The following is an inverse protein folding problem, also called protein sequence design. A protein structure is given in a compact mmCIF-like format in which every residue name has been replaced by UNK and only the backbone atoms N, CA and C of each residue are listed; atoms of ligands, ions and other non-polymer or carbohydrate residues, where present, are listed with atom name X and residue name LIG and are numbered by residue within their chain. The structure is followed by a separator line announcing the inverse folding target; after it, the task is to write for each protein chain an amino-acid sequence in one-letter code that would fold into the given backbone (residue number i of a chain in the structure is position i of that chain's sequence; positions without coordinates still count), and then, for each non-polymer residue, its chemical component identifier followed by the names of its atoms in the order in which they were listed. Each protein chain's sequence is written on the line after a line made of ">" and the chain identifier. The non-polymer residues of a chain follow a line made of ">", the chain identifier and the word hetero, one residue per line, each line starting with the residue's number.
data_IF_100096448217
#
_entry.id   IF_100096448217
#
_cell.length_a   1.000
_cell.length_b   1.000
_cell.length_c   1.000
_cell.angle_alpha   90.00
_cell.angle_beta   90.00
_cell.angle_gamma   90.00
#
_symmetry.space_group_name_H-M   'P 1'
#
loop_
_entity.id
_entity.type
_entity.pdbx_description
1 polymer ?
#
# COMPACT_ATOMS: atom_id res chain seq x y z
N UNK A 1 -13.81 -25.21 30.25
CA UNK A 1 -14.65 -25.64 28.98
C UNK A 1 -13.33 -24.60 28.44
N UNK A 2 -12.59 -24.75 27.59
CA UNK A 2 -11.88 -23.77 26.83
C UNK A 2 -12.63 -24.03 25.59
N UNK A 3 -13.02 -22.57 24.83
CA UNK A 3 -13.10 -22.46 23.67
C UNK A 3 -12.19 -21.24 23.21
N UNK A 4 -10.71 -20.71 22.80
CA UNK A 4 -10.30 -19.96 22.07
C UNK A 4 -9.79 -20.63 21.01
N UNK A 5 -11.54 -19.97 20.14
CA UNK A 5 -11.48 -20.39 18.71
C UNK A 5 -10.65 -18.82 18.25
N UNK A 6 -9.27 -19.59 18.02
CA UNK A 6 -9.05 -18.39 16.75
C UNK A 6 -8.76 -18.62 15.57
N UNK A 7 -10.08 -17.53 15.06
CA UNK A 7 -10.75 -17.24 13.59
C UNK A 7 -9.28 -17.42 12.86
N UNK A 8 -8.79 -18.24 12.02
CA UNK A 8 -7.54 -17.50 11.38
C UNK A 8 -8.45 -16.72 10.26
N UNK A 9 -7.67 -15.40 9.76
CA UNK A 9 -8.68 -14.90 8.86
C UNK A 9 -8.57 -15.50 7.68
N UNK A 10 -9.79 -15.41 7.42
CA UNK A 10 -10.17 -16.55 5.88
C UNK A 10 -9.66 -15.68 5.26
N UNK A 11 -9.10 -16.50 3.73
CA UNK A 11 -9.09 -15.12 1.87
C UNK A 11 -10.15 -14.44 1.93
N UNK A 12 -10.72 -14.31 2.27
CA UNK A 12 -12.20 -13.20 2.08
C UNK A 12 -12.08 -12.34 0.80
N UNK A 13 -13.17 -13.00 -0.27
CA UNK A 13 -13.16 -12.25 -1.20
C UNK A 13 -14.00 -11.37 -0.87
N UNK A 14 -14.34 -10.63 0.09
CA UNK A 14 -14.65 -9.55 0.68
C UNK A 14 -13.83 -7.76 0.31
N UNK A 15 -14.24 -6.67 -0.58
CA UNK A 15 -13.18 -5.86 -0.48
C UNK A 15 -13.43 -4.80 0.65
N UNK A 16 -12.04 -4.94 0.76
CA UNK A 16 -11.69 -3.51 1.84
C UNK A 16 -12.42 -2.66 2.03
N UNK A 17 -12.09 -1.19 2.45
CA UNK A 17 -12.75 -0.06 2.78
C UNK A 17 -12.73 0.78 1.11
N UNK A 18 -13.43 1.66 0.78
CA UNK A 18 -12.87 2.68 -0.12
C UNK A 18 -12.96 2.11 -2.01
N UNK A 19 -13.17 2.87 -2.90
CA UNK A 19 -13.26 2.83 -3.92
C UNK A 19 -11.71 2.14 -4.70
N UNK A 20 -12.01 0.57 -5.38
CA UNK A 20 -10.65 0.26 -5.59
C UNK A 20 -9.61 0.93 -6.72
N UNK A 21 -8.90 1.14 -5.44
CA UNK A 21 -7.42 1.84 -6.68
C UNK A 21 -6.21 1.84 -5.41
N UNK A 22 -5.22 1.72 -6.25
CA UNK A 22 -3.55 1.72 -5.30
C UNK A 22 -3.38 2.51 -5.77
N UNK A 23 -2.51 3.35 -4.49
CA UNK A 23 -1.65 4.70 -4.54
C UNK A 23 -0.34 4.49 -4.45
N UNK A 24 0.47 4.83 -5.15
CA UNK A 24 1.81 4.34 -5.38
C UNK A 24 2.89 5.36 -5.16
N UNK A 25 3.51 5.44 -4.15
CA UNK A 25 4.82 6.68 -3.78
C UNK A 25 6.10 5.82 -4.23
N UNK A 26 7.17 7.18 -4.36
CA UNK A 26 8.56 6.69 -3.95
C UNK A 26 9.01 6.05 -5.41
N UNK A 27 8.33 5.29 -5.93
CA UNK A 27 9.33 4.18 -7.06
C UNK A 27 9.68 5.05 -8.25
N UNK A 28 11.37 4.65 -8.72
CA UNK A 28 11.75 5.13 -9.76
C UNK A 28 10.82 4.57 -10.89
N UNK A 29 11.03 5.07 -11.84
CA UNK A 29 10.57 4.66 -13.40
C UNK A 29 9.98 3.15 -13.68
N UNK A 30 11.75 2.43 -12.92
CA UNK A 30 11.91 0.84 -13.84
C UNK A 30 11.39 0.11 -12.28
N UNK A 31 10.70 1.08 -11.27
CA UNK A 31 10.21 0.22 -9.56
C UNK A 31 8.54 0.25 -10.38
N UNK A 32 8.24 0.95 -10.96
CA UNK A 32 6.60 1.46 -10.97
C UNK A 32 6.57 0.40 -12.48
N UNK A 33 7.25 0.18 -13.39
CA UNK A 33 7.11 -0.53 -14.43
C UNK A 33 7.23 -2.06 -13.96
N UNK A 34 8.31 -2.39 -13.28
CA UNK A 34 8.19 -4.08 -12.52
C UNK A 34 6.77 -3.91 -11.30
N UNK A 35 6.17 -3.01 -10.34
CA UNK A 35 5.23 -3.32 -10.03
C UNK A 35 4.09 -3.35 -10.98
N UNK A 36 3.54 -2.40 -12.15
CA UNK A 36 2.73 -2.88 -12.64
C UNK A 36 2.76 -4.46 -13.18
N UNK A 37 3.69 -5.06 -13.94
CA UNK A 37 3.86 -6.11 -14.42
C UNK A 37 3.81 -7.06 -13.51
N UNK A 38 4.14 -6.90 -12.28
CA UNK A 38 3.47 -7.84 -11.16
C UNK A 38 2.22 -8.02 -10.73
N UNK A 39 1.88 -6.98 -10.77
CA UNK A 39 0.08 -6.49 -10.64
C UNK A 39 -0.79 -7.18 -11.55
N UNK A 40 -0.17 -6.99 -12.73
CA UNK A 40 -1.22 -7.66 -13.84
C UNK A 40 -0.75 -9.31 -13.97
N UNK A 41 0.37 -9.96 -13.38
CA UNK A 41 -0.03 -11.34 -13.07
C UNK A 41 -0.45 -11.50 -11.70
N UNK A 42 -0.31 -11.06 -11.00
CA UNK A 42 -0.90 -11.56 -9.37
C UNK A 42 -2.55 -10.95 -9.29
N UNK A 43 -3.03 -10.06 -10.03
CA UNK A 43 -4.12 -9.51 -9.88
C UNK A 43 -5.01 -9.67 -11.27
N UNK A 44 -6.17 -10.72 -11.07
CA UNK A 44 -6.89 -10.73 -12.04
C UNK A 44 -8.23 -9.68 -12.90
N UNK A 45 -8.44 -9.09 -11.28
CA UNK A 45 -9.19 -7.80 -11.60
C UNK A 45 -8.67 -6.35 -11.97
N UNK A 46 -8.89 -5.54 -12.51
CA UNK A 46 -8.50 -4.36 -13.41
C UNK A 46 -8.28 -3.28 -12.19
N UNK A 47 -7.57 -2.92 -11.56
CA UNK A 47 -7.01 -2.48 -10.84
C UNK A 47 -6.39 -1.13 -11.26
N UNK A 48 -7.21 0.31 -11.35
CA UNK A 48 -6.17 1.31 -11.31
C UNK A 48 -4.72 1.77 -10.20
N UNK A 49 -4.09 2.21 -11.11
CA UNK A 49 -2.73 2.52 -10.10
C UNK A 49 -2.56 3.88 -10.22
N UNK A 50 -2.80 4.55 -9.36
CA UNK A 50 -2.56 6.43 -9.07
C UNK A 50 -0.68 6.58 -8.53
N UNK A 51 -0.26 6.64 -9.47
CA UNK A 51 1.27 7.23 -8.94
C UNK A 51 1.20 8.79 -7.89
N UNK A 52 2.17 8.73 -7.23
CA UNK A 52 2.17 10.17 -6.10
C UNK A 52 2.68 10.82 -5.87
N UNK A 53 3.30 11.96 -6.15
CA UNK A 53 4.40 12.99 -6.00
C UNK A 53 4.72 13.44 -4.61
N UNK A 54 5.58 14.05 -4.69
CA UNK A 54 5.57 14.76 -3.23
C UNK A 54 4.81 16.13 -3.53
N UNK A 55 4.15 16.51 -4.76
CA UNK A 55 3.34 17.86 -4.90
C UNK A 55 2.04 16.94 -4.65
N UNK A 56 1.96 15.73 -4.30
CA UNK A 56 -0.10 14.85 -3.97
C UNK A 56 0.45 15.32 -1.87
N UNK A 57 1.64 15.64 -1.34
CA UNK A 57 1.56 15.59 -0.14
C UNK A 57 0.37 16.03 0.76
N UNK A 58 -0.37 16.99 0.15
CA UNK A 58 -0.95 17.77 1.09
C UNK A 58 -2.58 17.59 0.71
N UNK A 59 -2.69 16.80 -0.48
CA UNK A 59 -4.04 16.19 -1.12
C UNK A 59 -4.84 14.73 -0.25
N UNK A 60 -5.78 15.10 0.08
CA UNK A 60 -6.39 14.10 0.75
C UNK A 60 -6.38 12.36 -0.07
N UNK A 61 -6.34 11.56 0.95
CA UNK A 61 -6.26 10.26 0.16
C UNK A 61 -7.47 9.93 -0.25
N UNK A 62 -8.57 10.53 0.15
CA UNK A 62 -10.19 10.25 -0.45
C UNK A 62 -10.15 10.73 -2.25
N UNK A 63 -9.50 12.06 -2.27
CA UNK A 63 -9.27 12.61 -3.38
C UNK A 63 -8.43 11.88 -4.52
N UNK A 64 -7.45 11.67 -3.58
CA UNK A 64 -6.04 10.62 -4.75
C UNK A 64 -6.91 8.95 -5.21
N UNK A 65 -7.58 8.52 -4.61
CA UNK A 65 -8.39 7.14 -5.12
C UNK A 65 -9.46 7.54 -5.94
N UNK A 66 -9.26 8.96 -6.43
CA UNK A 66 -10.51 8.93 -7.16
C UNK A 66 -10.19 9.51 -8.66
N UNK A 67 -8.73 9.64 -8.52
CA UNK A 67 -7.69 10.29 -9.56
C UNK A 67 -7.37 9.18 -10.92
N UNK A 68 -7.69 9.72 -12.08
CA UNK A 68 -7.74 8.59 -13.20
C UNK A 68 -6.19 7.68 -12.78
N UNK A 69 -6.42 6.32 -13.85
CA UNK A 69 -5.58 5.18 -13.77
C UNK A 69 -4.07 5.49 -14.93
N UNK A 70 -2.98 5.37 -13.91
CA UNK A 70 -1.54 5.69 -14.60
C UNK A 70 -1.24 7.37 -14.54
N UNK A 71 -1.87 7.90 -14.04
CA UNK A 71 -1.74 9.58 -13.39
C UNK A 71 -0.34 9.70 -12.90
N UNK A 72 0.75 10.01 -13.40
CA UNK A 72 1.92 10.65 -13.08
C UNK A 72 2.87 9.60 -13.15
N UNK A 73 2.40 8.41 -13.96
CA UNK A 73 3.30 7.10 -14.54
C UNK A 73 4.56 7.66 -15.15
N UNK A 74 5.83 7.21 -14.50
CA UNK A 74 6.98 7.68 -14.87
C UNK A 74 7.54 8.85 -14.50
N UNK A 75 6.71 9.53 -13.50
CA UNK A 75 7.50 10.72 -12.99
C UNK A 75 7.95 10.27 -11.43
N UNK A 76 8.91 10.26 -11.45
CA UNK A 76 10.10 10.05 -9.72
C UNK A 76 9.95 11.06 -8.92
N UNK A 77 9.98 11.37 -7.63
CA UNK A 77 9.82 12.11 -6.62
C UNK A 77 10.13 11.47 -5.78
N UNK A 78 11.24 12.31 -4.81
CA UNK A 78 11.98 12.19 -2.93
C UNK A 78 10.92 11.74 -2.63
N UNK A 79 9.84 10.63 -2.16
CA UNK A 79 9.21 10.47 -1.18
C UNK A 79 9.02 8.54 -0.27
N UNK A 80 9.20 8.56 0.59
CA UNK A 80 9.09 7.02 1.09
C UNK A 80 8.42 6.25 -0.03
N UNK A 81 9.34 4.77 -0.26
CA UNK A 81 8.09 3.92 -0.72
C UNK A 81 7.51 3.39 -0.39
N UNK A 82 6.18 3.13 -0.68
CA UNK A 82 4.44 2.84 -0.08
C UNK A 82 3.86 2.44 -1.06
N UNK A 83 2.82 1.42 -0.98
CA UNK A 83 1.76 1.49 -1.30
C UNK A 83 0.29 1.77 -0.38
N UNK A 84 -0.75 2.35 -1.01
CA UNK A 84 -1.88 2.70 0.04
C UNK A 84 -3.05 1.73 -1.19
N UNK A 85 -3.24 0.44 -0.46
CA UNK A 85 -4.69 0.12 -0.76
C UNK A 85 -5.92 0.32 -0.73
N UNK A 86 -6.75 0.74 -1.33
CA UNK A 86 -8.33 1.07 -1.22
C UNK A 86 -9.14 -0.18 -2.08
N UNK A 87 -10.17 -0.57 -1.77
CA UNK A 87 -11.45 -1.39 -2.26
C UNK A 87 -11.10 -2.44 -2.99
N UNK A 88 -9.31 -3.14 -2.88
CA UNK A 88 -9.30 -4.81 -3.36
C UNK A 88 -9.45 -5.47 -1.98
N UNK A 89 -9.58 -7.08 -2.38
CA UNK A 89 -9.84 -7.56 -0.91
C UNK A 89 -8.48 -8.03 -0.17
N UNK A 90 -8.67 -8.83 1.05
CA UNK A 90 -7.75 -9.13 1.47
C UNK A 90 -6.78 -10.59 0.80
N UNK A 91 -7.49 -11.04 0.32
CA UNK A 91 -6.73 -11.73 -1.21
C UNK A 91 -5.85 -11.75 -1.93
N UNK A 92 -6.43 -9.95 -2.26
CA UNK A 92 -5.36 -9.73 -3.31
C UNK A 92 -4.24 -8.48 -2.32
N UNK A 93 -4.23 -8.22 -1.12
CA UNK A 93 -3.40 -7.82 -0.58
C UNK A 93 -1.95 -8.30 -0.48
N UNK A 94 -2.63 -9.89 -0.13
CA UNK A 94 -1.73 -10.69 0.30
C UNK A 94 -1.06 -11.43 -1.22
N UNK A 95 -1.39 -11.12 -1.98
CA UNK A 95 -0.64 -11.58 -3.58
C UNK A 95 -0.13 -10.75 -4.03
N UNK A 96 -0.73 -9.13 -3.80
CA UNK A 96 0.51 -8.00 -3.78
C UNK A 96 1.47 -7.94 -3.44
N UNK A 97 1.55 -8.25 -2.10
CA UNK A 97 2.30 -7.92 -0.98
C UNK A 97 3.60 -9.28 -1.20
N UNK A 98 3.22 -10.47 -1.18
CA UNK A 98 3.93 -11.37 -1.80
C UNK A 98 4.55 -11.68 -3.20
N UNK A 99 3.76 -10.99 -3.99
CA UNK A 99 4.68 -10.57 -5.81
C UNK A 99 5.43 -9.11 -5.46
N UNK A 100 5.53 -8.47 -4.53
CA UNK A 100 6.54 -7.83 -4.63
C UNK A 100 7.79 -8.37 -3.85
N UNK A 101 7.25 -9.14 -3.01
CA UNK A 101 8.65 -9.89 -2.05
C UNK A 101 9.64 -10.64 -3.36
N UNK A 102 8.85 -10.92 -4.58
CA UNK A 102 9.71 -12.01 -5.31
C UNK A 102 10.72 -10.98 -6.46
N UNK A 103 9.84 -9.76 -6.37
CA UNK A 103 11.13 -8.26 -7.66
C UNK A 103 11.94 -8.28 -6.41
N UNK A 104 12.79 -8.49 -5.80
CA UNK A 104 13.77 -8.19 -4.97
C UNK A 104 14.23 -6.54 -4.70
N UNK A 105 12.75 -6.04 -4.58
CA UNK A 105 12.86 -4.65 -4.49
C UNK A 105 13.06 -4.75 -2.99
N UNK A 106 13.19 -3.59 -2.95
CA UNK A 106 13.57 -2.77 -1.40
C UNK A 106 12.17 -2.37 -0.70
N UNK A 107 12.82 -2.97 1.47
CA UNK A 107 11.13 -2.81 1.53
C UNK A 107 10.53 -1.28 1.27
N UNK A 108 9.27 -1.69 1.41
CA UNK A 108 8.23 -0.77 1.56
C UNK A 108 7.14 -0.37 2.51
N UNK A 109 6.74 0.62 2.43
CA UNK A 109 5.49 1.08 3.61
C UNK A 109 4.31 0.23 2.75
N UNK A 110 3.11 -0.43 3.46
CA UNK A 110 1.69 -0.93 3.43
C UNK A 110 1.02 -0.30 3.97
N UNK A 111 -0.41 0.41 3.68
CA UNK A 111 -1.37 0.29 4.47
C UNK A 111 -2.80 0.46 3.36
N UNK A 112 -3.43 -0.03 4.06
CA UNK A 112 -5.08 -0.15 3.22
C UNK A 112 -5.66 0.99 4.08
N UNK A 113 -6.58 1.49 2.70
CA UNK A 113 -7.78 2.98 3.14
C UNK A 113 -8.29 2.13 4.46
N UNK A 114 -8.97 3.07 5.13
CA UNK A 114 -9.58 3.00 6.42
C UNK A 114 -10.46 4.27 6.01
N UNK A 115 -11.92 4.17 6.54
CA UNK A 115 -12.47 5.62 6.87
C UNK A 115 -11.89 6.55 8.11
N UNK A 116 -11.18 6.02 8.83
CA UNK A 116 -10.20 7.51 9.82
C UNK A 116 -9.36 7.59 8.37
N UNK A 117 -8.54 6.63 8.02
CA UNK A 117 -7.85 7.75 6.88
C UNK A 117 -7.63 8.07 5.83
N UNK A 118 -8.73 8.39 5.22
CA UNK A 118 -9.61 8.72 4.21
C UNK A 118 -9.21 10.67 3.88
N UNK A 119 -9.52 10.58 5.24
CA UNK A 119 -9.08 12.62 5.74
C UNK A 119 -8.49 12.88 5.94
N UNK A 120 -7.15 12.06 5.81
CA UNK A 120 -5.70 12.09 6.24
C UNK A 120 -5.49 12.63 4.61
N UNK A 121 -4.55 13.88 4.67
CA UNK A 121 -3.10 13.92 3.48
C UNK A 121 -2.11 12.97 3.43
N UNK A 122 -1.85 12.70 1.94
CA UNK A 122 -0.88 11.33 1.90
C UNK A 122 -0.03 11.91 2.75
N UNK A 123 0.83 12.90 2.99
CA UNK A 123 2.08 13.10 3.92
C UNK A 123 1.95 12.98 5.07
N UNK A 124 0.33 13.37 5.58
CA UNK A 124 0.17 12.58 7.16
C UNK A 124 0.40 10.93 7.65
N UNK A 125 -0.66 10.16 6.31
CA UNK A 125 -0.83 8.76 6.37
C UNK A 125 1.22 8.64 6.57
N UNK A 126 1.96 9.01 5.12
CA UNK A 126 3.22 8.48 5.74
C UNK A 126 4.03 8.45 6.20
N UNK A 127 3.62 9.48 6.96
CA UNK A 127 4.47 10.20 8.41
C UNK A 127 4.29 9.18 9.55
N UNK A 128 2.69 8.80 9.09
CA UNK A 128 2.40 7.63 10.20
C UNK A 128 3.29 6.17 10.61
N UNK A 129 3.21 6.09 9.38
CA UNK A 129 3.59 4.82 9.01
C UNK A 129 5.18 4.68 9.06
N UNK A 130 5.60 5.90 8.95
CA UNK A 130 7.20 5.99 9.27
C UNK A 130 7.45 5.62 10.37
N UNK A 131 6.76 6.53 11.51
CA UNK A 131 7.02 6.37 13.11
C UNK A 131 6.72 5.04 13.62
N UNK A 132 5.42 4.43 13.37
CA UNK A 132 5.41 2.85 13.08
C UNK A 132 6.57 1.90 12.65
N UNK A 133 6.77 1.73 11.58
CA UNK A 133 7.93 1.46 10.65
C UNK A 133 9.14 1.03 11.62
N UNK A 134 9.50 2.56 12.29
CA UNK A 134 10.76 2.79 13.32
C UNK A 134 10.45 2.51 14.51
N UNK A 135 9.26 2.16 15.22
CA UNK A 135 9.05 1.54 16.12
C UNK A 135 9.27 0.44 16.74
N UNK A 136 8.92 -0.31 15.41
CA UNK A 136 9.43 -1.59 15.17
C UNK A 136 10.49 -2.37 15.04
N UNK A 137 11.52 -1.26 14.12
CA UNK A 137 12.48 -1.73 14.04
C UNK A 137 13.72 -1.65 15.58
N UNK A 138 13.06 -0.63 16.37
CA UNK A 138 13.42 -0.28 17.30
C UNK A 138 13.40 -1.58 18.64
N UNK A 139 12.10 -2.24 18.35
CA UNK A 139 11.81 -3.26 19.17
C UNK A 139 12.40 -4.65 19.17
N UNK A 140 12.86 -4.44 17.64
CA UNK A 140 13.62 -5.89 16.94
C UNK A 140 14.77 -6.07 17.40
N UNK A 141 15.39 -4.89 17.34
CA UNK A 141 17.29 -4.69 17.44
C UNK A 141 16.72 -4.72 19.22
N UNK A 142 16.38 -4.82 20.31
CA UNK A 142 16.53 -4.46 21.69
C UNK A 142 15.76 -5.69 22.61
N UNK A 143 15.15 -6.85 21.04
CA UNK A 143 14.90 -8.07 21.09
C UNK A 143 15.96 -9.20 20.76
N UNK A 144 17.31 -8.83 20.30
CA UNK A 144 18.38 -9.70 19.49
C UNK A 144 19.53 -9.08 20.14
N UNK A 145 19.53 -8.20 21.46
CA UNK A 145 20.41 -8.12 22.51
C UNK A 145 20.70 -8.57 23.93
#
# INVERSE_FOLDING_TARGET
>A
MSDNTMTRVADSDQPMYGPRTLLVCGYSADAQNAFLNMLKTEVKAPTPVVFCTPEDGDTLLSELVALPDGRQKGQEGKMPPAVIMSGITEKELKLIMNGWKTLGLPRQLWAALTPTSETWTLRALIRELQSEHMAMLKQQQQQQQ
#
